data_IF_321309566535
#
_entry.id   IF_321309566535
#
_cell.length_a   1.000
_cell.length_b   1.000
_cell.length_c   1.000
_cell.angle_alpha   90.00
_cell.angle_beta   90.00
_cell.angle_gamma   90.00
#
_symmetry.space_group_name_H-M   'P 1'
#
loop_
_entity.id
_entity.type
_entity.pdbx_description
1 polymer ?
#
# COMPACT_ATOMS: atom_id res chain seq x y z
N UNK A 1 17.86 -9.46 1.99
CA UNK A 1 17.01 -8.53 3.44
C UNK A 1 15.87 -8.92 3.18
N UNK A 2 15.59 -9.04 4.65
CA UNK A 2 14.11 -9.38 4.94
C UNK A 2 13.13 -8.97 4.82
N UNK A 3 11.75 -9.04 4.20
CA UNK A 3 10.68 -8.28 4.00
C UNK A 3 10.32 -7.62 5.14
N UNK A 4 10.38 -6.55 5.24
CA UNK A 4 9.85 -5.46 6.92
C UNK A 4 8.38 -6.05 7.19
N UNK A 5 7.44 -6.40 5.76
CA UNK A 5 6.26 -7.02 6.06
C UNK A 5 6.48 -8.66 5.87
N UNK A 6 5.42 -9.01 6.63
CA UNK A 6 5.11 -10.71 6.33
C UNK A 6 4.29 -10.96 4.99
N UNK A 7 3.75 -12.02 4.44
CA UNK A 7 3.12 -12.37 3.60
C UNK A 7 0.87 -11.61 4.20
N UNK A 8 0.96 -11.99 5.41
CA UNK A 8 0.03 -11.97 5.71
C UNK A 8 -0.58 -10.28 5.62
N UNK A 9 1.14 -9.26 5.92
CA UNK A 9 0.59 -7.90 5.89
C UNK A 9 0.43 -7.35 4.42
N UNK A 10 1.40 -8.01 4.09
CA UNK A 10 1.48 -7.85 2.33
C UNK A 10 0.14 -7.87 1.81
N UNK A 11 -0.88 -8.99 2.11
CA UNK A 11 -1.96 -9.15 1.34
C UNK A 11 -3.05 -8.12 2.03
N UNK A 12 -2.81 -7.59 3.55
CA UNK A 12 -3.35 -6.76 4.26
C UNK A 12 -3.69 -5.32 3.38
N UNK A 13 -2.34 -5.00 2.99
CA UNK A 13 -1.76 -3.79 2.20
C UNK A 13 -2.54 -3.70 1.08
N UNK A 14 -2.75 -5.01 0.94
CA UNK A 14 -3.30 -4.79 -0.76
C UNK A 14 -4.71 -4.70 -0.94
N UNK A 15 -5.26 -5.32 -0.30
CA UNK A 15 -7.04 -5.24 0.40
C UNK A 15 -7.34 -3.45 0.73
N UNK A 16 -6.88 -3.56 1.62
CA UNK A 16 -6.76 -1.79 1.94
C UNK A 16 -6.95 -0.47 0.64
N UNK A 17 -5.80 -1.11 0.18
CA UNK A 17 -5.65 -0.04 -0.90
C UNK A 17 -6.17 -0.92 -1.98
N UNK A 18 -6.47 -1.35 -2.25
CA UNK A 18 -7.22 -2.61 -3.72
C UNK A 18 -9.04 -1.58 -3.43
N UNK A 19 -9.41 -2.15 -2.45
CA UNK A 19 -10.87 -1.48 -1.91
C UNK A 19 -11.16 0.21 -1.46
N UNK A 20 -9.65 0.58 -1.94
CA UNK A 20 -10.30 2.46 -1.48
C UNK A 20 -10.34 2.89 0.21
N UNK A 21 -9.79 2.06 0.77
CA UNK A 21 -10.09 2.04 2.67
C UNK A 21 -9.25 2.99 2.92
N UNK A 22 -7.97 2.79 2.52
CA UNK A 22 -6.55 3.56 2.94
C UNK A 22 -5.98 3.52 1.58
N UNK A 23 -5.28 5.08 1.64
CA UNK A 23 -4.34 5.05 0.74
C UNK A 23 -2.67 4.49 0.96
N UNK A 24 -1.81 4.36 -0.11
CA UNK A 24 -0.43 3.54 -0.14
C UNK A 24 0.45 3.98 1.22
N UNK A 25 0.33 6.06 0.93
CA UNK A 25 0.63 6.28 2.02
C UNK A 25 0.03 5.95 3.47
N UNK A 26 -1.25 6.05 3.30
CA UNK A 26 -1.52 5.44 5.06
C UNK A 26 -1.56 4.16 4.99
N UNK A 27 -1.43 3.28 4.55
CA UNK A 27 -0.95 2.19 4.78
C UNK A 27 0.62 1.77 5.22
N UNK A 28 1.77 2.84 4.67
CA UNK A 28 2.72 2.92 4.99
C UNK A 28 3.01 3.17 6.35
N UNK A 29 2.37 3.97 6.76
CA UNK A 29 2.06 4.67 8.45
C UNK A 29 1.68 3.64 9.28
N UNK A 30 0.68 3.05 8.81
CA UNK A 30 -0.04 2.15 9.83
C UNK A 30 0.82 0.99 10.15
N UNK A 31 1.56 0.54 9.07
CA UNK A 31 2.50 -0.84 9.28
C UNK A 31 4.56 -0.13 9.29
N UNK A 32 4.17 1.26 9.84
CA UNK A 32 5.96 1.15 10.19
C UNK A 32 6.64 1.04 8.98
N UNK A 33 6.06 0.95 7.77
CA UNK A 33 6.80 1.19 6.69
C UNK A 33 7.52 2.31 5.17
N UNK A 34 8.18 2.07 5.04
CA UNK A 34 9.11 2.79 3.94
C UNK A 34 7.65 3.00 2.83
N UNK A 35 7.12 3.86 2.00
CA UNK A 35 6.18 4.54 1.10
C UNK A 35 6.80 3.05 -0.29
N UNK A 36 8.19 3.46 -0.53
CA UNK A 36 8.62 3.03 -1.59
C UNK A 36 8.91 1.26 -1.20
N UNK A 37 8.26 0.79 -0.26
CA UNK A 37 7.94 -0.39 -0.28
C UNK A 37 6.66 -1.04 -0.29
N UNK A 38 5.97 -0.69 -0.14
CA UNK A 38 4.70 -0.49 -0.61
C UNK A 38 4.36 -0.13 -2.14
N UNK A 39 5.06 0.67 -2.43
CA UNK A 39 4.97 0.99 -3.74
C UNK A 39 5.13 0.30 -4.96
N UNK A 40 6.24 -0.62 -4.54
CA UNK A 40 7.11 -1.61 -5.24
C UNK A 40 5.84 -2.80 -5.17
N UNK A 41 5.29 -3.03 -3.92
CA UNK A 41 4.58 -4.22 -3.17
C UNK A 41 3.44 -4.28 -4.57
N UNK A 42 2.65 -2.89 -4.56
CA UNK A 42 1.52 -2.56 -5.48
C UNK A 42 1.81 -3.10 -6.94
N UNK A 43 3.18 -2.63 -7.52
CA UNK A 43 3.79 -2.60 -8.83
C UNK A 43 4.28 -4.24 -8.62
N UNK A 44 4.09 -4.94 -8.00
CA UNK A 44 4.38 -6.61 -8.01
C UNK A 44 3.17 -7.39 -8.15
N UNK A 45 2.04 -6.67 -7.67
CA UNK A 45 0.76 -7.21 -7.36
C UNK A 45 0.15 -6.93 -8.71
N UNK A 46 0.93 -6.46 -10.00
CA UNK A 46 -0.23 -5.99 -11.39
C UNK A 46 -1.17 -5.09 -11.08
N UNK A 47 -1.30 -4.51 -10.23
CA UNK A 47 -1.81 -3.22 -9.81
C UNK A 47 -1.43 -1.84 -10.71
N UNK A 48 -0.67 -2.22 -11.62
CA UNK A 48 -0.27 -1.22 -12.89
C UNK A 48 -1.02 -0.14 -13.17
N UNK A 49 -2.64 -0.05 -12.67
CA UNK A 49 -3.13 1.08 -13.24
C UNK A 49 -3.88 1.21 -12.03
N UNK A 50 -3.44 1.36 -11.03
CA UNK A 50 -4.16 1.60 -9.47
C UNK A 50 -2.94 2.66 -8.78
N UNK A 51 -2.62 3.46 -9.49
CA UNK A 51 -1.10 4.73 -8.94
C UNK A 51 -2.50 5.83 -8.46
N UNK A 52 -3.42 5.37 -8.37
CA UNK A 52 -4.73 6.71 -8.57
C UNK A 52 -5.10 7.31 -7.30
N UNK A 53 -4.66 7.18 -5.92
CA UNK A 53 -5.29 7.17 -4.94
C UNK A 53 -5.02 8.52 -3.85
N UNK A 54 -4.16 9.13 -4.58
CA UNK A 54 -3.53 10.42 -3.76
C UNK A 54 -4.17 11.25 -4.15
N UNK A 55 -5.56 11.81 -4.05
CA UNK A 55 -7.05 12.36 -3.70
C UNK A 55 -6.72 12.66 -2.38
N UNK A 56 -5.89 13.80 -2.36
CA UNK A 56 -5.69 14.24 -0.64
C UNK A 56 -6.89 15.20 -0.73
N UNK A 57 -7.42 14.82 0.74
CA UNK A 57 -8.34 15.84 1.46
C UNK A 57 -9.57 15.99 1.08
N UNK A 58 -10.68 16.16 2.09
CA UNK A 58 -11.55 16.78 2.76
C UNK A 58 -11.91 16.61 3.96
N UNK A 59 -11.48 16.87 4.99
CA UNK A 59 -11.64 17.93 5.78
C UNK A 59 -11.11 18.77 6.48
#
# INVERSE_FOLDING_TARGET
RKAKLNAAQQAEVLRMVEKGEKTAADAARLFGVHRSSISRLLAKAGSAGMVLADRKSSV
#
